data_IF_818450166754
#
_entry.id   IF_818450166754
#
_cell.length_a   1.000
_cell.length_b   1.000
_cell.length_c   1.000
_cell.angle_alpha   90.00
_cell.angle_beta   90.00
_cell.angle_gamma   90.00
#
_symmetry.space_group_name_H-M   'P 1'
#
loop_
_entity.id
_entity.type
_entity.pdbx_description
1 polymer ?
#
# COMPACT_ATOMS: atom_id res chain seq x y z
N UNK A 1 24.69 -11.12 -34.87
CA UNK A 1 25.03 -9.89 -33.66
C UNK A 1 24.57 -9.17 -33.33
N UNK A 2 23.94 -7.84 -34.48
CA UNK A 2 22.77 -7.03 -33.87
C UNK A 2 21.70 -7.25 -33.69
N UNK A 3 20.80 -8.48 -34.06
CA UNK A 3 19.09 -8.55 -33.86
C UNK A 3 19.87 -9.06 -32.65
N UNK A 4 20.46 -10.36 -31.78
CA UNK A 4 20.51 -11.23 -30.55
C UNK A 4 20.94 -9.59 -29.37
N UNK A 5 21.39 -8.40 -29.78
CA UNK A 5 21.75 -7.57 -28.87
C UNK A 5 20.53 -6.85 -28.93
N UNK A 6 18.99 -6.81 -30.20
CA UNK A 6 18.22 -6.34 -29.50
C UNK A 6 17.07 -6.90 -28.86
N UNK A 7 17.55 -8.49 -29.37
CA UNK A 7 16.31 -9.74 -28.31
C UNK A 7 17.08 -9.48 -26.66
N UNK A 8 18.07 -9.38 -26.82
CA UNK A 8 18.74 -9.20 -24.79
C UNK A 8 18.11 -7.85 -24.69
N UNK A 9 18.11 -7.26 -25.20
CA UNK A 9 17.47 -5.68 -24.40
C UNK A 9 16.16 -5.77 -24.34
N UNK A 10 15.54 -6.54 -25.16
CA UNK A 10 14.03 -6.70 -25.12
C UNK A 10 13.52 -7.28 -24.26
N UNK A 11 14.65 -8.98 -23.52
CA UNK A 11 14.40 -9.66 -22.58
C UNK A 11 14.76 -8.63 -20.73
N UNK A 12 15.15 -8.17 -20.85
CA UNK A 12 15.71 -7.54 -19.70
C UNK A 12 14.83 -6.68 -19.68
N UNK A 13 14.14 -5.69 -20.46
CA UNK A 13 13.01 -5.16 -20.32
C UNK A 13 11.45 -5.55 -19.88
N UNK A 14 11.35 -6.57 -20.21
CA UNK A 14 9.94 -7.68 -19.75
C UNK A 14 10.43 -8.12 -18.28
N UNK A 15 11.55 -7.99 -17.79
CA UNK A 15 11.77 -8.86 -16.50
C UNK A 15 11.91 -7.71 -15.59
N UNK A 16 11.74 -6.72 -15.56
CA UNK A 16 11.74 -5.19 -14.82
C UNK A 16 10.43 -5.72 -14.55
N UNK A 17 8.92 -5.81 -15.02
CA UNK A 17 7.80 -5.57 -14.90
C UNK A 17 7.40 -6.79 -13.98
N UNK A 18 7.87 -7.26 -12.96
CA UNK A 18 7.84 -7.79 -11.86
C UNK A 18 7.90 -6.98 -10.69
N UNK A 19 7.11 -6.00 -10.29
CA UNK A 19 7.24 -5.26 -8.81
C UNK A 19 5.18 -5.76 -8.18
N UNK A 20 5.30 -6.67 -7.70
CA UNK A 20 3.73 -6.82 -7.08
C UNK A 20 4.02 -6.59 -6.19
N UNK A 21 3.20 -5.09 -5.71
CA UNK A 21 3.01 -4.58 -4.41
C UNK A 21 1.86 -5.16 -4.01
N UNK A 22 1.67 -5.77 -2.54
CA UNK A 22 0.57 -6.35 -2.11
C UNK A 22 0.09 -6.12 -0.90
N UNK A 23 -1.08 -5.50 -0.16
CA UNK A 23 -1.99 -5.75 0.99
C UNK A 23 -0.81 -6.87 1.86
N UNK A 24 -0.17 -6.35 2.50
CA UNK A 24 0.16 -7.79 3.67
C UNK A 24 -0.73 -7.72 5.01
N UNK A 25 -1.27 -6.51 5.33
CA UNK A 25 -1.82 -6.62 6.70
C UNK A 25 -2.94 -5.36 6.30
N UNK A 26 -4.10 -4.96 7.10
CA UNK A 26 -4.92 -4.44 7.30
C UNK A 26 -5.30 -5.07 8.89
N UNK A 27 -5.49 -3.58 9.67
CA UNK A 27 -5.91 -3.70 11.22
C UNK A 27 -6.96 -2.74 11.02
N UNK A 28 -7.98 -2.89 10.83
CA UNK A 28 -8.85 -1.64 11.03
C UNK A 28 -9.64 -1.67 12.45
N UNK A 29 -9.72 -3.01 13.37
CA UNK A 29 -10.66 -2.65 14.74
C UNK A 29 -9.32 -3.29 15.48
N UNK A 30 -9.44 -2.24 16.14
CA UNK A 30 -8.53 -2.11 17.57
C UNK A 30 -9.65 -1.83 18.69
N UNK A 31 -8.87 -3.05 20.02
CA UNK A 31 -9.90 -3.18 20.85
C UNK A 31 -9.45 -1.81 22.07
N UNK A 32 -10.82 -0.93 22.22
CA UNK A 32 -11.36 -0.20 22.90
C UNK A 32 -10.99 1.33 21.73
N UNK A 33 -10.28 1.81 21.90
CA UNK A 33 -10.21 3.67 21.14
C UNK A 33 -9.07 3.05 19.87
N UNK A 34 -10.03 3.14 18.43
CA UNK A 34 -9.58 3.06 17.35
C UNK A 34 -8.27 3.90 16.93
N UNK A 35 -6.83 4.04 17.91
CA UNK A 35 -5.92 4.74 17.51
C UNK A 35 -4.94 4.21 17.12
N UNK A 36 -5.18 2.42 16.98
CA UNK A 36 -3.80 1.70 16.11
C UNK A 36 -3.84 1.22 15.14
N UNK A 37 -4.93 1.61 14.04
CA UNK A 37 -4.97 1.18 12.90
C UNK A 37 -4.30 1.51 11.91
N UNK A 38 -3.88 0.63 11.06
CA UNK A 38 -3.23 0.69 10.25
C UNK A 38 -3.23 -0.27 8.96
N UNK A 39 -2.37 0.26 7.48
CA UNK A 39 -2.41 -0.69 6.67
C UNK A 39 -0.79 -0.79 6.38
N UNK A 40 -0.37 -1.78 6.29
CA UNK A 40 0.68 -2.53 5.54
C UNK A 40 0.81 -2.91 4.25
N UNK A 41 1.78 -2.38 3.41
CA UNK A 41 1.58 -2.68 1.90
C UNK A 41 3.54 -3.44 1.56
N UNK A 42 4.03 -4.56 1.30
CA UNK A 42 4.74 -5.31 1.14
C UNK A 42 4.82 -5.34 -0.55
N UNK A 43 6.54 -5.12 -0.82
CA UNK A 43 6.40 -5.13 -2.48
C UNK A 43 7.44 -6.14 -2.35
N UNK A 44 7.80 -6.85 -3.65
CA UNK A 44 8.87 -7.93 -3.97
C UNK A 44 10.41 -7.51 -3.43
N UNK A 45 10.78 -6.57 -3.95
CA UNK A 45 12.03 -5.80 -3.16
C UNK A 45 11.91 -5.05 -2.04
N UNK A 46 13.14 -4.77 -1.63
CA UNK A 46 13.11 -3.52 -0.49
C UNK A 46 13.66 -2.62 -1.79
N UNK A 47 13.29 -1.01 -0.68
CA UNK A 47 13.48 0.30 -0.96
C UNK A 47 12.54 -0.15 -2.63
N UNK A 48 10.95 -0.46 -2.65
CA UNK A 48 10.72 -0.21 -4.10
C UNK A 48 9.72 1.06 -4.07
N UNK A 49 10.19 1.73 -4.84
CA UNK A 49 9.63 3.38 -5.46
C UNK A 49 7.98 3.34 -5.86
N UNK A 50 7.34 3.91 -5.27
CA UNK A 50 5.92 3.90 -4.57
C UNK A 50 5.49 4.90 -5.53
N UNK A 51 6.05 6.35 -6.05
CA UNK A 51 5.75 6.74 -7.31
C UNK A 51 4.26 6.03 -8.60
N UNK A 52 3.64 6.65 -8.58
CA UNK A 52 2.27 6.00 -9.42
C UNK A 52 1.04 5.26 -8.48
N UNK A 53 1.54 5.01 -7.64
CA UNK A 53 0.68 4.12 -6.79
C UNK A 53 -0.98 5.01 -5.65
N UNK A 54 -1.53 4.89 -5.75
CA UNK A 54 -2.76 5.18 -5.01
C UNK A 54 -3.66 4.11 -4.24
N UNK A 55 -3.67 4.16 -2.82
CA UNK A 55 -4.27 3.54 -1.67
C UNK A 55 -5.74 4.18 -2.12
N UNK A 56 -6.75 3.38 -2.08
CA UNK A 56 -8.17 3.70 -1.99
C UNK A 56 -9.34 2.55 -0.86
N UNK A 57 -9.27 3.44 0.22
CA UNK A 57 -10.28 2.78 0.80
C UNK A 57 -11.48 2.91 0.30
N UNK A 58 -12.59 1.78 0.70
CA UNK A 58 -14.04 1.93 0.54
C UNK A 58 -14.91 1.34 1.35
N UNK A 59 -15.94 2.31 1.45
CA UNK A 59 -17.12 1.45 2.53
C UNK A 59 -17.87 0.91 2.09
N UNK A 60 -18.06 -0.37 2.08
CA UNK A 60 -18.50 -1.66 1.64
C UNK A 60 -20.03 -1.87 2.54
N UNK A 61 -20.37 -1.20 3.24
CA UNK A 61 -21.64 -0.93 3.95
C UNK A 61 -23.21 -0.53 3.05
N UNK A 62 -24.17 -0.98 3.43
CA UNK A 62 -25.11 -0.45 2.64
C UNK A 62 -25.20 0.97 2.39
N UNK A 63 -25.44 1.44 3.78
CA UNK A 63 -25.45 3.24 3.73
C UNK A 63 -24.20 3.75 2.48
N UNK A 64 -22.63 2.98 2.92
CA UNK A 64 -21.71 3.69 1.78
C UNK A 64 -21.82 3.27 0.75
N UNK A 65 -22.59 2.29 0.18
CA UNK A 65 -22.47 1.72 -1.33
C UNK A 65 -21.80 1.23 -1.89
N UNK A 66 -20.42 0.97 -1.55
CA UNK A 66 -18.90 0.79 -1.84
C UNK A 66 -18.24 1.94 -2.94
N UNK A 67 -18.60 2.74 -1.89
CA UNK A 67 -17.90 3.96 -2.52
C UNK A 67 -16.65 4.45 -1.43
N UNK A 68 -15.67 4.68 -2.40
CA UNK A 68 -14.74 5.37 -1.89
C UNK A 68 -14.85 6.27 -0.95
N UNK A 69 -14.02 6.49 0.19
CA UNK A 69 -14.36 7.68 1.44
C UNK A 69 -12.80 7.91 1.62
N UNK A 70 -11.63 7.62 1.34
CA UNK A 70 -10.70 7.85 1.88
C UNK A 70 -9.19 7.49 0.57
N UNK A 71 -8.39 8.07 0.25
CA UNK A 71 -7.49 7.64 -0.52
C UNK A 71 -5.54 8.30 -0.27
N UNK A 72 -4.83 7.54 -0.24
CA UNK A 72 -3.48 7.94 -0.07
C UNK A 72 -2.81 7.62 -1.23
N UNK A 73 -2.47 9.07 -1.50
CA UNK A 73 -1.18 8.99 -2.94
C UNK A 73 0.72 8.82 -2.18
N UNK A 74 1.00 7.79 -3.12
CA UNK A 74 2.18 7.23 -2.46
C UNK A 74 3.51 7.87 -3.14
N UNK A 75 2.94 8.81 -3.79
CA UNK A 75 4.55 9.51 -4.61
C UNK A 75 5.42 10.12 -3.75
N UNK A 76 6.89 9.85 -4.05
CA UNK A 76 7.74 10.40 -3.29
C UNK A 76 8.60 9.36 -1.87
N UNK A 77 6.97 8.34 -1.83
CA UNK A 77 7.41 6.99 -1.22
C UNK A 77 8.32 5.78 -1.37
N UNK A 78 9.38 5.47 -0.41
CA UNK A 78 9.85 4.13 -1.12
C UNK A 78 9.37 3.04 0.30
N UNK A 79 9.11 1.79 -0.11
CA UNK A 79 9.09 0.81 1.02
C UNK A 79 10.60 0.95 1.80
N UNK A 80 10.54 0.45 3.20
CA UNK A 80 11.80 0.39 4.02
C UNK A 80 12.38 -0.93 3.28
N UNK A 81 13.85 -1.04 3.85
CA UNK A 81 14.94 -2.37 3.49
C UNK A 81 14.03 -3.84 4.09
N UNK A 82 12.75 -3.70 4.52
CA UNK A 82 12.32 -5.02 4.07
C UNK A 82 11.35 -5.43 3.38
N UNK A 83 11.14 -4.34 2.51
CA UNK A 83 10.06 -4.26 1.47
C UNK A 83 8.90 -4.01 1.98
N UNK A 84 8.19 -3.16 3.05
CA UNK A 84 7.59 -2.89 4.14
C UNK A 84 6.96 -1.63 3.75
N UNK A 85 5.98 -0.64 3.73
CA UNK A 85 5.52 0.65 3.90
C UNK A 85 4.10 0.66 4.80
N UNK A 86 4.48 1.07 6.35
CA UNK A 86 2.88 0.75 7.05
C UNK A 86 2.58 2.45 7.07
N UNK A 87 1.60 2.68 6.59
CA UNK A 87 0.50 3.71 7.12
C UNK A 87 -0.11 3.50 8.53
N UNK A 88 -0.85 4.55 9.18
CA UNK A 88 -1.57 5.05 10.19
C UNK A 88 -1.34 5.80 10.96
N UNK A 89 -1.61 5.43 11.91
CA UNK A 89 -1.38 7.14 13.02
C UNK A 89 0.21 6.53 13.83
N UNK A 90 0.29 7.78 14.55
CA UNK A 90 2.02 7.69 15.76
C UNK A 90 1.72 6.77 16.83
N UNK A 91 0.72 6.60 17.20
CA UNK A 91 -0.13 5.43 17.96
C UNK A 91 0.67 4.02 17.93
N UNK A 92 0.88 3.80 16.91
CA UNK A 92 1.36 2.62 15.33
C UNK A 92 2.85 2.33 15.96
N UNK A 93 3.53 0.90 16.74
CA UNK A 93 4.34 0.71 16.64
C UNK A 93 4.72 -0.62 15.29
N UNK A 94 5.90 -0.34 14.84
CA UNK A 94 6.60 0.82 14.59
C UNK A 94 5.80 2.06 13.79
N UNK A 95 7.03 3.08 14.09
CA UNK A 95 5.95 4.64 13.67
C UNK A 95 5.57 4.54 12.22
N UNK A 96 4.46 4.26 11.58
CA UNK A 96 4.31 4.45 10.39
C UNK A 96 5.14 5.50 9.21
N UNK A 97 5.33 5.12 8.13
CA UNK A 97 6.15 6.26 7.34
C UNK A 97 4.85 6.92 6.97
N UNK A 98 3.77 6.67 6.64
CA UNK A 98 2.90 7.65 6.21
C UNK A 98 1.78 7.79 7.58
N UNK A 99 1.62 8.96 7.80
CA UNK A 99 0.98 9.17 8.71
C UNK A 99 -0.62 9.69 8.62
N UNK A 100 -1.70 8.80 9.47
CA UNK A 100 -2.88 9.32 9.13
C UNK A 100 -3.46 9.84 10.18
N UNK A 101 -4.39 10.49 10.68
CA UNK A 101 -5.48 10.79 11.92
C UNK A 101 -6.01 9.36 12.41
N UNK A 102 -5.85 8.98 13.76
CA UNK A 102 -6.72 7.86 14.34
C UNK A 102 -8.14 7.79 13.66
N UNK A 103 -8.74 6.89 14.05
CA UNK A 103 -10.04 6.68 13.32
C UNK A 103 -10.41 7.19 11.36
N UNK A 104 -9.25 7.08 10.97
CA UNK A 104 -9.07 7.37 9.37
C UNK A 104 -9.96 5.79 8.60
N UNK A 105 -9.26 4.56 9.17
CA UNK A 105 -9.84 3.49 8.64
C UNK A 105 -10.99 2.46 9.14
N UNK A 106 -11.63 3.11 8.23
CA UNK A 106 -13.57 2.66 9.00
C UNK A 106 -13.50 1.17 9.27
N UNK A 107 -14.63 0.41 10.52
CA UNK A 107 -14.80 -0.68 10.52
C UNK A 107 -15.65 -1.16 9.88
N UNK A 108 -16.08 -2.52 9.68
CA UNK A 108 -16.55 -3.16 8.84
C UNK A 108 -17.06 -3.97 7.72
N UNK A 109 -17.91 -3.67 6.94
CA UNK A 109 -17.79 -4.47 5.40
C UNK A 109 -16.99 -3.58 4.48
N UNK A 110 -15.90 -3.21 4.76
CA UNK A 110 -15.08 -2.31 3.95
C UNK A 110 -14.12 -2.72 3.50
N UNK A 111 -13.46 -1.97 2.45
CA UNK A 111 -12.37 -3.02 1.38
C UNK A 111 -11.14 -1.96 1.31
N UNK A 112 -9.69 -2.13 0.88
CA UNK A 112 -8.90 -1.63 0.62
C UNK A 112 -8.28 -2.17 -0.95
N UNK A 113 -7.71 -0.92 -1.89
CA UNK A 113 -7.04 -1.86 -2.91
C UNK A 113 -6.09 -0.72 -3.56
#
# INVERSE_FOLDING_TARGET
MKFILVGIVYVMMCAAAIGQLVINELDCDTPGIDDMEFLELLSDVPNFPLDGYVVVFFNGSENGGNSSYFTVDLDGYVTDVNGLLLIGSNSVSPVPQFLIPENTIQNGADAVA
#
